data_IF_365342350631
#
_entry.id   IF_365342350631
#
_cell.length_a   1.000
_cell.length_b   1.000
_cell.length_c   1.000
_cell.angle_alpha   90.00
_cell.angle_beta   90.00
_cell.angle_gamma   90.00
#
_symmetry.space_group_name_H-M   'P 1'
#
loop_
_entity.id
_entity.type
_entity.pdbx_description
1 polymer ?
#
# COMPACT_ATOMS: atom_id res chain seq x y z
N UNK A 1 -14.20 19.00 5.48
CA UNK A 1 -15.26 17.98 5.53
C UNK A 1 -15.11 16.93 6.50
N UNK A 2 -16.28 16.48 7.63
CA UNK A 2 -15.36 15.24 8.81
C UNK A 2 -14.96 15.66 9.73
N UNK A 3 -15.89 16.31 11.01
CA UNK A 3 -15.27 16.98 12.47
C UNK A 3 -16.02 15.50 13.03
N UNK A 4 -16.85 14.31 12.70
CA UNK A 4 -17.12 13.61 13.71
C UNK A 4 -16.39 13.46 14.76
N UNK A 5 -16.65 13.42 16.09
CA UNK A 5 -15.56 12.83 17.03
C UNK A 5 -15.67 11.08 17.28
N UNK A 6 -14.09 10.72 16.97
CA UNK A 6 -14.29 9.60 16.95
C UNK A 6 -14.83 8.80 18.26
N UNK A 7 -15.03 7.30 17.48
CA UNK A 7 -16.37 6.66 18.36
C UNK A 7 -15.62 5.81 19.98
N UNK A 8 -16.21 6.58 20.57
CA UNK A 8 -15.78 6.21 21.93
C UNK A 8 -15.29 4.61 22.22
N UNK A 9 -16.56 3.78 21.42
CA UNK A 9 -16.30 2.52 21.90
C UNK A 9 -15.02 1.93 21.39
N UNK A 10 -14.23 2.65 20.07
CA UNK A 10 -12.84 2.11 19.73
C UNK A 10 -11.68 3.15 19.77
N UNK A 11 -11.66 3.80 20.56
CA UNK A 11 -10.99 4.99 21.43
C UNK A 11 -9.45 4.60 21.91
N UNK A 12 -9.76 3.55 22.38
CA UNK A 12 -8.66 3.10 22.86
C UNK A 12 -8.24 1.57 22.16
N UNK A 13 -8.56 1.13 20.77
CA UNK A 13 -8.41 0.40 20.12
C UNK A 13 -7.77 1.60 19.21
N UNK A 14 -8.41 2.49 18.83
CA UNK A 14 -7.38 3.50 17.57
C UNK A 14 -6.14 3.62 18.37
N UNK A 15 -6.24 4.19 19.84
CA UNK A 15 -5.14 4.41 20.26
C UNK A 15 -4.23 3.64 20.34
N UNK A 16 -4.29 2.48 20.54
CA UNK A 16 -3.36 1.35 21.33
C UNK A 16 -2.53 0.81 20.16
N UNK A 17 -3.27 0.73 18.65
CA UNK A 17 -3.36 0.00 17.66
C UNK A 17 -3.24 0.05 16.12
N UNK A 18 -3.77 1.23 16.20
CA UNK A 18 -4.12 2.06 14.18
C UNK A 18 -3.26 3.25 14.76
N UNK A 19 -3.36 4.26 15.43
CA UNK A 19 -2.68 5.28 15.70
C UNK A 19 -0.97 4.81 15.42
N UNK A 20 -0.10 3.69 16.01
CA UNK A 20 0.81 3.50 15.97
C UNK A 20 1.35 2.76 14.63
N UNK A 21 0.67 2.76 13.89
CA UNK A 21 0.18 2.10 12.40
C UNK A 21 2.05 1.09 12.44
N UNK A 22 1.44 -0.33 12.60
CA UNK A 22 2.36 -1.31 13.43
C UNK A 22 3.17 -1.76 11.70
N UNK A 23 4.34 -2.02 12.22
CA UNK A 23 5.36 -1.46 10.35
C UNK A 23 4.88 -3.38 10.26
N UNK A 24 4.95 -3.59 8.72
CA UNK A 24 4.89 -5.27 8.38
C UNK A 24 6.01 -5.62 7.86
N UNK A 25 6.47 -7.09 9.04
CA UNK A 25 7.47 -7.73 8.16
C UNK A 25 7.25 -9.06 7.17
N UNK A 26 6.24 -9.14 6.94
CA UNK A 26 5.98 -10.08 5.94
C UNK A 26 6.83 -9.36 4.25
N UNK A 27 7.44 -10.03 3.51
CA UNK A 27 8.11 -9.75 2.25
C UNK A 27 6.18 -9.02 1.70
N UNK A 28 6.58 -7.78 1.19
CA UNK A 28 5.83 -6.98 0.29
C UNK A 28 5.94 -5.99 -0.69
N UNK A 29 5.23 -6.31 -1.74
CA UNK A 29 5.48 -5.54 -3.04
C UNK A 29 4.35 -4.35 -3.26
N UNK A 30 4.33 -3.18 -3.41
CA UNK A 30 3.75 -2.38 -3.78
C UNK A 30 3.48 -2.06 -5.05
N UNK A 31 2.21 -1.19 -5.37
CA UNK A 31 2.22 -1.08 -6.87
C UNK A 31 1.53 0.24 -7.35
N UNK A 32 1.84 1.42 -7.92
CA UNK A 32 0.88 2.71 -7.92
C UNK A 32 0.93 2.28 -9.63
N UNK A 33 0.01 3.03 -9.99
CA UNK A 33 -0.82 3.62 -11.29
C UNK A 33 -0.57 4.67 -11.40
N UNK A 34 0.37 4.90 -12.43
CA UNK A 34 1.05 6.29 -13.02
C UNK A 34 -0.34 6.75 -13.65
N UNK A 35 -1.30 6.55 -14.10
CA UNK A 35 -2.39 7.06 -14.78
C UNK A 35 -3.67 6.89 -13.72
N UNK A 36 -3.76 6.64 -12.21
CA UNK A 36 -4.54 6.78 -11.28
C UNK A 36 -5.91 8.19 -11.56
N UNK A 37 -5.00 8.81 -11.48
CA UNK A 37 -5.75 10.18 -11.51
C UNK A 37 -6.10 10.94 -10.40
N UNK A 38 -6.46 10.33 -9.51
CA UNK A 38 -7.17 10.18 -8.27
C UNK A 38 -5.99 10.64 -6.97
N UNK A 39 -5.41 9.19 -6.96
CA UNK A 39 -4.09 9.07 -6.14
C UNK A 39 -2.58 9.09 -6.64
N UNK A 40 -2.12 10.55 -6.51
CA UNK A 40 -0.99 10.49 -6.88
C UNK A 40 0.14 9.10 -6.50
N UNK A 41 0.68 8.71 -7.96
CA UNK A 41 1.60 7.77 -7.77
C UNK A 41 2.95 8.78 -6.69
N UNK A 42 3.16 8.01 -6.43
CA UNK A 42 4.78 8.52 -5.56
C UNK A 42 6.13 7.19 -6.17
N UNK A 43 7.47 7.95 -5.30
CA UNK A 43 8.48 7.00 -5.28
C UNK A 43 8.12 6.29 -4.16
N UNK A 44 7.41 5.29 -3.71
CA UNK A 44 7.33 4.36 -2.39
C UNK A 44 7.79 5.16 -1.63
N UNK A 45 8.99 6.50 -1.27
CA UNK A 45 9.46 6.70 0.14
C UNK A 45 8.86 7.10 1.42
N UNK A 46 7.37 7.62 0.96
CA UNK A 46 6.56 7.72 2.02
C UNK A 46 6.29 6.74 3.01
N UNK A 47 6.04 5.53 2.26
CA UNK A 47 5.95 4.17 2.57
C UNK A 47 6.89 3.48 3.11
N UNK A 48 7.84 3.54 3.02
CA UNK A 48 9.15 2.94 3.14
C UNK A 48 9.39 2.51 4.64
N UNK A 49 8.76 3.85 5.42
CA UNK A 49 9.20 3.63 6.64
C UNK A 49 8.24 2.21 7.53
N UNK A 50 7.04 1.80 6.67
CA UNK A 50 5.72 1.07 7.21
C UNK A 50 6.50 -0.52 7.31
N UNK A 51 7.71 -0.82 6.79
CA UNK A 51 8.12 -2.24 5.93
C UNK A 51 9.50 -2.58 6.88
N UNK A 52 9.23 -3.57 7.37
CA UNK A 52 10.53 -4.52 8.25
C UNK A 52 11.08 -5.43 7.16
N UNK A 53 10.35 -6.12 6.44
CA UNK A 53 11.08 -6.88 5.55
C UNK A 53 11.26 -6.18 4.08
N UNK A 54 11.35 -7.79 3.55
CA UNK A 54 11.65 -6.99 2.37
C UNK A 54 10.40 -6.69 1.69
N UNK A 55 11.02 -4.99 0.87
CA UNK A 55 9.85 -4.14 0.44
C UNK A 55 10.26 -3.56 -1.19
N UNK A 56 9.52 -3.66 -2.23
CA UNK A 56 9.81 -3.23 -3.49
C UNK A 56 8.23 -2.41 -3.82
N UNK A 57 8.85 -1.14 -4.40
CA UNK A 57 7.50 -0.84 -4.91
C UNK A 57 7.84 -0.18 -6.16
N UNK A 58 6.54 -0.42 -7.20
CA UNK A 58 6.90 -0.41 -8.64
C UNK A 58 5.82 0.84 -9.08
N UNK A 59 5.75 1.81 -9.90
CA UNK A 59 5.15 2.12 -10.58
C UNK A 59 5.08 1.73 -12.04
N UNK A 60 3.63 1.66 -12.05
CA UNK A 60 3.06 0.85 -13.63
C UNK A 60 2.88 1.89 -14.08
N UNK A 61 3.25 2.53 -15.66
CA UNK A 61 2.89 3.48 -16.72
C UNK A 61 1.41 2.58 -17.13
N UNK A 62 1.04 3.71 -17.21
CA UNK A 62 -0.40 3.83 -18.61
C UNK A 62 -1.67 2.96 -17.35
N UNK A 63 -1.04 2.52 -15.79
CA UNK A 63 -2.67 2.05 -15.15
C UNK A 63 -2.94 2.85 -14.02
N UNK A 64 -3.90 2.88 -14.05
CA UNK A 64 -4.95 3.31 -12.98
C UNK A 64 -5.21 2.92 -11.93
N UNK A 65 -6.63 2.62 -11.11
CA UNK A 65 -6.70 2.09 -10.06
C UNK A 65 -6.81 0.41 -10.14
N UNK A 66 -7.22 0.00 -11.62
CA UNK A 66 -7.31 -1.13 -11.38
C UNK A 66 -6.34 -1.96 -12.02
N UNK A 67 -5.16 -1.93 -11.84
CA UNK A 67 -3.92 -3.10 -11.61
C UNK A 67 -4.39 -4.41 -12.47
N UNK A 68 -4.78 -5.17 -11.58
CA UNK A 68 -5.39 -6.41 -12.16
C UNK A 68 -6.02 -6.44 -13.49
N UNK A 69 -6.74 -5.55 -13.85
CA UNK A 69 -7.37 -5.62 -15.08
C UNK A 69 -6.74 -4.73 -16.37
N UNK A 70 -6.22 -3.24 -15.88
CA UNK A 70 -5.72 -2.34 -16.95
C UNK A 70 -4.36 -2.90 -17.24
N UNK A 71 -3.02 -3.54 -16.31
CA UNK A 71 -2.31 -3.89 -16.68
C UNK A 71 -1.57 -5.46 -16.04
N UNK A 72 -2.63 -6.29 -16.07
CA UNK A 72 -2.39 -8.04 -15.82
C UNK A 72 -1.22 -8.51 -15.45
N UNK A 73 -0.35 -7.93 -16.41
CA UNK A 73 1.05 -8.55 -16.51
C UNK A 73 2.15 -7.52 -15.94
N UNK A 74 1.56 -6.72 -15.29
CA UNK A 74 2.75 -5.94 -14.37
C UNK A 74 2.14 -6.93 -12.94
N UNK A 75 0.62 -6.84 -12.44
CA UNK A 75 -0.07 -7.04 -11.88
C UNK A 75 0.40 -8.76 -11.18
N UNK A 76 0.75 -9.40 -12.05
CA UNK A 76 1.69 -11.01 -12.00
C UNK A 76 2.72 -10.87 -12.04
N UNK A 77 3.77 -10.18 -12.22
CA UNK A 77 4.90 -10.14 -11.72
C UNK A 77 5.16 -9.19 -10.31
N UNK A 78 4.27 -8.69 -9.83
CA UNK A 78 3.85 -8.62 -8.11
C UNK A 78 3.80 -9.61 -7.82
N UNK A 79 2.52 -10.39 -8.50
CA UNK A 79 2.44 -11.60 -7.27
C UNK A 79 3.52 -12.94 -7.21
N UNK A 80 4.14 -12.55 -8.38
CA UNK A 80 5.57 -13.92 -8.42
C UNK A 80 6.62 -13.04 -7.75
N UNK A 81 6.94 -12.15 -7.85
CA UNK A 81 8.10 -11.62 -6.96
C UNK A 81 8.02 -11.52 -5.54
N UNK A 82 6.75 -11.16 -5.01
CA UNK A 82 6.43 -11.36 -3.26
C UNK A 82 6.05 -12.78 -3.34
N UNK A 83 6.07 -14.01 -4.20
CA UNK A 83 6.21 -15.35 -3.82
C UNK A 83 7.76 -15.79 -3.64
N UNK A 84 8.30 -15.46 -4.65
CA UNK A 84 9.52 -15.76 -4.94
C UNK A 84 10.77 -15.20 -3.44
N UNK A 85 10.33 -14.22 -2.61
CA UNK A 85 11.03 -14.17 -1.34
C UNK A 85 10.09 -14.56 0.08
N UNK A 86 9.16 -15.93 -0.22
CA UNK A 86 9.54 -17.04 0.85
C UNK A 86 10.69 -17.87 1.27
#
# INVERSE_FOLDING_TARGET
MGEAPGAVPYAELERRRLLDQPKSSAPTVTLDGKADGVTPWTDGSGYAPHYLGFWAHHVVPGAGRKLPHERPEAFIAAVLEVHGMS
#
